data_IF_885787486770
#
_entry.id   IF_885787486770
#
_cell.length_a   1.000
_cell.length_b   1.000
_cell.length_c   1.000
_cell.angle_alpha   90.00
_cell.angle_beta   90.00
_cell.angle_gamma   90.00
#
_symmetry.space_group_name_H-M   'P 1'
#
loop_
_entity.id
_entity.type
_entity.pdbx_description
1 polymer ?
#
# COMPACT_ATOMS: atom_id res chain seq x y z
N UNK A 1 -17.44 -14.41 -32.08
CA UNK A 1 -16.68 -13.42 -31.54
C UNK A 1 -16.36 -13.57 -29.87
N UNK A 2 -16.45 -14.60 -29.47
CA UNK A 2 -16.10 -15.02 -27.82
C UNK A 2 -15.67 -13.21 -26.98
N UNK A 3 -16.09 -12.86 -26.25
CA UNK A 3 -15.10 -11.72 -25.38
C UNK A 3 -15.21 -12.74 -23.91
N UNK A 4 -13.93 -12.95 -24.44
CA UNK A 4 -13.66 -13.14 -22.76
C UNK A 4 -14.15 -12.41 -21.67
N UNK A 5 -15.31 -13.22 -20.97
CA UNK A 5 -15.40 -12.46 -19.38
C UNK A 5 -14.50 -12.93 -18.60
N UNK A 6 -13.43 -11.75 -18.73
CA UNK A 6 -12.11 -11.97 -17.65
C UNK A 6 -12.94 -11.89 -16.04
N UNK A 7 -12.77 -12.79 -15.53
CA UNK A 7 -13.79 -12.85 -14.11
C UNK A 7 -12.93 -11.70 -13.15
N UNK A 8 -13.86 -11.14 -12.42
CA UNK A 8 -13.75 -10.00 -11.52
C UNK A 8 -12.79 -10.45 -10.22
N UNK A 9 -11.88 -9.65 -9.48
CA UNK A 9 -10.69 -9.95 -8.70
C UNK A 9 -12.10 -10.55 -7.55
N UNK A 10 -13.11 -10.20 -7.28
CA UNK A 10 -13.88 -10.69 -6.60
C UNK A 10 -14.42 -12.13 -6.31
N UNK A 11 -14.52 -12.45 -7.90
CA UNK A 11 -15.27 -13.86 -8.27
C UNK A 11 -14.13 -14.92 -8.32
N UNK A 12 -12.79 -14.61 -8.20
CA UNK A 12 -11.84 -15.39 -8.06
C UNK A 12 -11.88 -16.53 -6.83
N UNK A 13 -11.78 -17.44 -6.90
CA UNK A 13 -11.25 -18.36 -5.58
C UNK A 13 -9.61 -17.78 -5.04
N UNK A 14 -9.28 -18.00 -3.67
CA UNK A 14 -8.56 -17.22 -2.96
C UNK A 14 -7.15 -17.89 -3.42
N UNK A 15 -6.81 -19.24 -3.76
CA UNK A 15 -5.96 -19.46 -4.33
C UNK A 15 -5.32 -18.77 -5.61
N UNK A 16 -6.42 -18.70 -6.56
CA UNK A 16 -6.16 -17.84 -7.93
C UNK A 16 -5.76 -16.32 -7.49
N UNK A 17 -6.53 -16.05 -6.88
CA UNK A 17 -6.06 -14.86 -6.34
C UNK A 17 -4.64 -14.06 -5.95
N UNK A 18 -4.30 -15.15 -5.02
CA UNK A 18 -3.34 -15.24 -4.06
C UNK A 18 -1.93 -15.78 -5.27
N UNK A 19 -2.12 -16.72 -6.15
CA UNK A 19 -1.01 -16.95 -7.25
C UNK A 19 -0.92 -15.43 -8.19
N UNK A 20 -2.23 -14.66 -8.96
CA UNK A 20 -1.92 -13.56 -9.72
C UNK A 20 -1.61 -12.33 -8.66
N UNK A 21 -1.45 -12.06 -7.01
CA UNK A 21 -1.03 -11.22 -6.50
C UNK A 21 0.61 -11.95 -6.80
N UNK A 22 1.24 -12.77 -6.72
CA UNK A 22 2.93 -13.21 -6.75
C UNK A 22 2.87 -12.53 -7.74
N UNK A 23 2.44 -13.30 -9.23
CA UNK A 23 2.76 -12.96 -10.48
C UNK A 23 2.90 -11.44 -10.64
N UNK A 24 1.80 -10.72 -10.27
CA UNK A 24 2.02 -8.97 -10.79
C UNK A 24 3.23 -8.61 -9.69
N UNK A 25 3.28 -9.04 -8.28
CA UNK A 25 4.10 -8.17 -7.74
C UNK A 25 6.22 -8.47 -7.79
N UNK A 26 5.64 -10.03 -8.73
CA UNK A 26 7.23 -10.86 -8.78
C UNK A 26 7.97 -9.58 -9.71
N UNK A 27 9.11 -9.11 -9.21
CA UNK A 27 9.93 -8.39 -10.03
C UNK A 27 9.44 -6.58 -9.70
N UNK A 28 8.37 -6.60 -8.96
CA UNK A 28 9.00 -4.97 -8.50
C UNK A 28 9.76 -5.05 -7.55
N UNK A 29 10.14 -3.73 -7.23
CA UNK A 29 10.83 -3.26 -6.31
C UNK A 29 11.14 -2.13 -5.77
N UNK A 30 11.69 -1.61 -5.11
CA UNK A 30 11.83 0.24 -4.82
C UNK A 30 12.89 1.55 -6.03
N UNK A 31 11.65 0.92 -6.80
CA UNK A 31 12.67 1.44 -7.80
C UNK A 31 12.75 2.87 -7.51
N UNK A 32 13.94 3.93 -7.11
CA UNK A 32 13.69 5.49 -7.18
C UNK A 32 13.07 5.96 -8.80
N UNK A 33 12.34 6.27 -8.75
CA UNK A 33 11.71 7.13 -9.75
C UNK A 33 10.61 7.67 -9.39
N UNK A 34 9.97 8.81 -10.37
CA UNK A 34 8.41 9.84 -9.93
C UNK A 34 7.29 9.15 -9.60
N UNK A 35 6.48 9.32 -8.70
CA UNK A 35 5.75 8.54 -8.06
C UNK A 35 4.60 8.65 -9.27
N UNK A 36 4.29 7.56 -9.79
CA UNK A 36 3.67 7.03 -10.65
C UNK A 36 1.96 6.80 -9.76
N UNK A 37 1.47 8.07 -10.06
CA UNK A 37 -0.11 7.78 -9.98
C UNK A 37 -0.76 7.10 -10.88
N UNK A 38 -0.51 5.56 -11.02
CA UNK A 38 -1.01 4.55 -11.90
C UNK A 38 -3.06 4.33 -11.82
N UNK A 39 -3.37 4.28 -12.74
CA UNK A 39 -4.65 4.48 -12.86
C UNK A 39 -5.33 5.58 -12.55
N UNK A 40 -4.96 7.64 -12.53
CA UNK A 40 -5.39 8.05 -13.08
C UNK A 40 -5.51 8.89 -14.30
N UNK A 41 -6.23 8.67 -14.70
CA UNK A 41 -6.20 10.37 -15.75
C UNK A 41 -5.05 11.13 -15.80
N UNK A 42 -4.11 11.65 -16.93
CA UNK A 42 -3.48 12.88 -16.32
C UNK A 42 -4.80 14.00 -15.81
N UNK A 43 -5.93 14.61 -16.02
CA UNK A 43 -6.42 15.45 -15.78
C UNK A 43 -6.35 14.97 -13.91
N UNK A 44 -7.17 14.24 -13.97
CA UNK A 44 -7.23 13.66 -12.46
C UNK A 44 -5.93 13.77 -11.22
N UNK A 45 -4.80 12.94 -12.19
CA UNK A 45 -3.22 12.88 -11.50
C UNK A 45 -3.11 14.16 -11.30
N UNK A 46 -3.39 15.10 -12.12
CA UNK A 46 -3.09 16.91 -12.06
C UNK A 46 -4.07 17.93 -10.55
N UNK A 47 -5.44 17.17 -10.71
CA UNK A 47 -6.21 17.44 -9.62
C UNK A 47 -5.77 17.22 -8.31
N UNK A 48 -5.30 15.94 -8.38
CA UNK A 48 -4.53 15.35 -7.04
C UNK A 48 -3.38 16.06 -6.53
N UNK A 49 -3.02 16.48 -7.48
CA UNK A 49 -1.06 16.72 -7.27
C UNK A 49 -1.33 18.55 -6.25
N UNK A 50 -2.62 18.83 -6.36
CA UNK A 50 -2.64 20.35 -5.56
C UNK A 50 -3.06 20.01 -4.33
N UNK A 51 -3.09 18.78 -3.50
CA UNK A 51 -3.95 18.64 -2.17
C UNK A 51 -2.18 17.67 -1.61
N UNK A 52 -0.91 17.67 -2.78
CA UNK A 52 0.08 17.19 -2.11
C UNK A 52 1.47 18.14 -2.20
N UNK A 53 2.38 18.22 -0.69
CA UNK A 53 3.35 18.77 -0.80
C UNK A 53 4.11 19.15 -1.86
N UNK A 54 4.53 20.50 -2.23
CA UNK A 54 5.79 20.54 -3.25
C UNK A 54 7.10 19.35 -3.43
N UNK A 55 7.30 19.49 -1.82
CA UNK A 55 8.30 18.87 -1.28
C UNK A 55 8.07 17.56 -0.03
N UNK A 56 7.58 15.97 -0.70
CA UNK A 56 6.90 15.19 0.01
C UNK A 56 7.54 14.20 0.91
N UNK A 57 7.48 14.34 1.92
CA UNK A 57 8.59 13.37 3.09
C UNK A 57 8.60 12.20 2.31
N UNK A 58 10.09 11.32 2.47
CA UNK A 58 9.93 9.56 1.89
C UNK A 58 9.21 8.98 3.18
N UNK A 59 8.57 8.01 2.70
CA UNK A 59 7.84 7.26 3.81
C UNK A 59 7.41 5.92 3.09
N UNK A 60 7.27 4.80 4.02
CA UNK A 60 7.05 3.39 3.12
C UNK A 60 5.94 3.00 4.40
N UNK A 61 5.11 2.02 3.72
CA UNK A 61 4.07 1.49 4.39
C UNK A 61 4.04 -0.11 4.09
N UNK A 62 4.10 -0.71 4.97
CA UNK A 62 3.16 -2.11 4.80
C UNK A 62 1.96 -2.50 4.64
N UNK A 63 2.04 -3.10 3.44
CA UNK A 63 0.20 -3.74 3.28
C UNK A 63 0.33 -4.70 2.98
N UNK A 64 0.37 -5.69 4.68
CA UNK A 64 0.19 -7.15 4.60
C UNK A 64 -1.07 -7.83 3.95
N UNK A 65 -0.96 -8.48 3.22
CA UNK A 65 -2.37 -9.55 3.20
C UNK A 65 -1.82 -10.77 3.85
N UNK A 66 -3.28 -10.78 4.63
CA UNK A 66 -3.37 -12.03 5.28
C UNK A 66 -4.16 -12.98 4.73
N UNK A 67 -4.00 -14.58 4.70
CA UNK A 67 -4.69 -15.74 4.50
C UNK A 67 -5.36 -16.29 5.78
N UNK A 68 -6.85 -15.66 5.55
CA UNK A 68 -8.06 -16.17 6.49
C UNK A 68 -8.19 -17.95 6.02
N UNK A 69 -7.59 -18.27 4.93
CA UNK A 69 -8.08 -19.87 4.00
C UNK A 69 -9.13 -19.43 3.01
N UNK A 70 -10.63 -18.91 3.21
CA UNK A 70 -11.20 -18.41 2.27
C UNK A 70 -11.44 -17.58 1.93
N UNK A 71 -10.10 -16.43 2.23
CA UNK A 71 -10.59 -14.88 1.99
C UNK A 71 -9.16 -14.47 2.29
N UNK A 72 -8.67 -13.37 1.53
CA UNK A 72 -7.27 -13.01 1.77
C UNK A 72 -8.35 -11.38 2.49
N UNK A 73 -7.60 -10.72 3.26
CA UNK A 73 -7.57 -9.72 4.72
C UNK A 73 -6.63 -8.69 4.71
N UNK A 74 -6.84 -7.51 4.91
CA UNK A 74 -5.88 -6.33 4.68
C UNK A 74 -5.65 -5.64 6.12
N UNK A 75 -4.79 -5.73 6.54
CA UNK A 75 -4.87 -5.01 8.41
C UNK A 75 -4.54 -3.67 7.80
N UNK A 76 -5.60 -2.63 8.87
CA UNK A 76 -5.28 -1.29 8.47
C UNK A 76 -4.79 -1.03 10.28
N UNK A 77 -4.41 0.35 10.44
CA UNK A 77 -4.23 0.80 11.72
C UNK A 77 -4.88 1.67 11.77
N UNK A 78 -5.82 2.35 12.95
CA UNK A 78 -6.31 3.60 13.68
C UNK A 78 -5.32 4.53 14.05
N UNK A 79 -4.89 5.94 13.60
CA UNK A 79 -4.33 6.15 14.60
C UNK A 79 -5.04 6.31 16.03
N UNK A 80 -4.55 6.78 17.15
CA UNK A 80 -5.26 6.91 18.61
C UNK A 80 -5.77 8.46 18.39
N UNK A 81 -6.83 8.89 18.70
CA UNK A 81 -8.32 9.59 18.66
C UNK A 81 -7.71 10.69 19.27
N UNK A 82 -6.77 10.64 20.08
CA UNK A 82 -5.98 11.89 21.31
C UNK A 82 -4.75 12.21 20.38
N UNK A 83 -3.98 12.01 19.00
CA UNK A 83 -2.90 12.61 19.04
C UNK A 83 -3.57 14.36 18.03
N UNK A 84 -2.71 15.20 18.42
CA UNK A 84 -2.45 16.22 18.05
C UNK A 84 -2.69 16.51 16.16
N UNK A 85 -2.37 15.52 15.68
CA UNK A 85 -2.65 15.67 13.93
C UNK A 85 -2.95 14.18 13.72
N UNK A 86 -3.76 13.88 12.56
CA UNK A 86 -4.11 12.71 11.99
C UNK A 86 -5.15 11.52 12.96
N UNK A 87 -5.87 12.23 13.57
CA UNK A 87 -6.36 11.31 15.10
C UNK A 87 -7.87 10.44 14.17
N UNK A 88 -7.81 9.28 14.09
CA UNK A 88 -8.67 8.48 13.67
C UNK A 88 -8.87 8.29 11.75
N UNK A 89 -7.24 8.35 11.65
CA UNK A 89 -6.97 8.53 10.65
C UNK A 89 -6.99 7.13 10.07
N UNK A 90 -7.46 5.90 9.33
CA UNK A 90 -7.18 4.80 8.89
C UNK A 90 -6.26 4.39 8.05
N UNK A 91 -5.20 3.84 8.14
CA UNK A 91 -3.64 3.84 6.99
C UNK A 91 -3.32 2.12 7.47
N UNK A 92 -2.29 2.29 6.44
CA UNK A 92 -1.13 1.11 6.45
C UNK A 92 -0.42 1.49 7.74
N UNK A 93 -0.13 0.35 8.10
CA UNK A 93 0.99 0.51 9.20
C UNK A 93 2.40 1.36 8.41
N UNK A 94 3.14 2.24 8.87
CA UNK A 94 4.20 2.55 8.49
C UNK A 94 4.71 4.39 8.78
N UNK A 95 5.63 4.36 8.24
CA UNK A 95 5.67 5.76 8.52
C UNK A 95 7.10 5.98 7.31
N UNK A 96 7.96 7.52 8.12
CA UNK A 96 8.77 8.24 7.60
C UNK A 96 9.99 7.40 7.36
N UNK A 97 10.74 7.61 6.35
CA UNK A 97 11.87 7.03 6.13
C UNK A 97 13.36 7.81 7.41
N UNK A 98 13.74 7.38 7.96
CA UNK A 98 14.76 7.75 8.51
C UNK A 98 16.47 7.74 8.16
N UNK A 99 17.39 8.15 8.58
CA UNK A 99 18.60 8.78 8.20
C UNK A 99 19.19 7.07 8.04
N UNK A 100 18.74 6.32 8.93
CA UNK A 100 19.25 5.22 9.25
C UNK A 100 18.55 3.82 8.85
N UNK A 101 17.21 3.94 7.93
CA UNK A 101 16.90 2.68 7.63
C UNK A 101 17.63 2.19 6.39
N UNK A 102 17.97 1.29 5.34
CA UNK A 102 18.74 0.57 4.87
C UNK A 102 17.89 0.82 3.42
N UNK A 103 16.71 0.70 3.47
CA UNK A 103 15.89 1.26 2.10
C UNK A 103 14.32 1.40 2.81
N UNK A 104 13.26 1.50 2.10
CA UNK A 104 12.11 1.72 2.27
C UNK A 104 11.31 0.33 3.05
N UNK A 105 11.92 -1.07 2.91
CA UNK A 105 11.43 -1.90 3.10
C UNK A 105 11.80 -2.23 4.61
N UNK A 106 13.33 -1.79 5.21
CA UNK A 106 13.23 -1.71 6.53
C UNK A 106 12.83 -0.43 7.01
N UNK A 107 12.02 0.59 6.71
CA UNK A 107 11.71 1.81 7.25
C UNK A 107 9.96 1.29 7.00
N UNK A 108 9.52 0.49 6.40
CA UNK A 108 8.13 0.26 6.50
C UNK A 108 7.95 -0.92 7.41
N UNK A 109 8.90 -2.24 8.00
CA UNK A 109 9.02 -2.97 8.99
C UNK A 109 8.79 -2.40 10.36
N UNK A 110 10.12 -1.66 10.85
CA UNK A 110 10.05 -1.20 11.65
C UNK A 110 9.35 -0.13 12.32
N UNK A 111 8.68 0.50 11.87
CA UNK A 111 7.33 1.51 12.02
C UNK A 111 6.36 0.23 12.12
N UNK A 112 6.29 -0.61 11.25
CA UNK A 112 5.03 -1.79 11.50
C UNK A 112 5.42 -2.46 13.10
N UNK A 113 6.66 -2.57 13.37
CA UNK A 113 6.96 -3.17 14.59
C UNK A 113 6.59 -2.37 15.64
N UNK A 114 7.01 -1.09 15.68
CA UNK A 114 6.69 0.25 16.73
C UNK A 114 5.05 0.50 16.92
N UNK A 115 4.50 0.10 15.73
CA UNK A 115 3.41 0.38 16.03
C UNK A 115 1.86 -0.42 16.56
N UNK A 116 2.09 -2.14 16.12
CA UNK A 116 1.34 -3.11 16.15
C UNK A 116 2.60 -4.25 16.75
N UNK A 117 3.78 -4.23 16.70
CA UNK A 117 4.83 -5.39 17.39
C UNK A 117 4.70 -6.68 16.25
N UNK A 118 5.01 -6.38 15.25
CA UNK A 118 5.05 -7.60 14.10
C UNK A 118 6.04 -8.41 14.92
#
# INVERSE_FOLDING_TARGET
MDTEHTARPHELPVTALRQRLRDRLAGTGAAGGEPRLAHFSPATARRLRRFFTDQPVPAAVLVPIIDRGDELTVLLTERASDLKHHAGQIAFPGGRLEPDDPDAVNAALRETEEEIGL
#
